data_IF_871389232957
#
_entry.id   IF_871389232957
#
_cell.length_a   1.000
_cell.length_b   1.000
_cell.length_c   1.000
_cell.angle_alpha   90.00
_cell.angle_beta   90.00
_cell.angle_gamma   90.00
#
_symmetry.space_group_name_H-M   'P 1'
#
loop_
_entity.id
_entity.type
_entity.pdbx_description
1 polymer ?
#
# COMPACT_ATOMS: atom_id res chain seq x y z
N UNK A 1 -15.46 -1.95 -5.58
CA UNK A 1 -14.95 -2.42 -6.79
C UNK A 1 -13.37 -2.60 -6.60
N UNK A 2 -12.84 -3.98 -6.50
CA UNK A 2 -11.34 -4.13 -7.12
C UNK A 2 -11.85 -5.70 -6.72
N UNK A 3 -12.28 -6.29 -7.94
CA UNK A 3 -11.91 -7.54 -8.49
C UNK A 3 -10.34 -8.15 -8.79
N UNK A 4 -9.78 -8.52 -8.17
CA UNK A 4 -8.70 -9.68 -9.16
C UNK A 4 -8.07 -10.65 -8.30
N UNK A 5 -8.01 -11.63 -9.21
CA UNK A 5 -7.01 -12.93 -9.25
C UNK A 5 -7.13 -13.91 -8.78
N UNK A 6 -8.00 -14.93 -9.03
CA UNK A 6 -8.65 -16.71 -9.14
C UNK A 6 -7.23 -16.78 -9.70
N UNK A 7 -6.24 -18.00 -9.24
CA UNK A 7 -5.72 -19.16 -9.86
C UNK A 7 -4.48 -19.51 -9.11
N UNK A 8 -3.44 -20.23 -8.97
CA UNK A 8 -3.86 -21.72 -9.98
C UNK A 8 -4.10 -22.88 -9.40
N UNK A 9 -4.53 -23.44 -10.74
CA UNK A 9 -4.34 -24.56 -11.95
C UNK A 9 -3.72 -25.61 -11.20
N UNK A 10 -4.90 -26.30 -11.54
CA UNK A 10 -4.68 -28.05 -11.17
C UNK A 10 -3.53 -28.98 -11.34
N UNK A 11 -2.79 -29.42 -10.54
CA UNK A 11 -2.44 -30.87 -10.90
C UNK A 11 -2.75 -31.76 -11.44
N UNK A 12 -2.99 -31.91 -12.98
CA UNK A 12 -3.40 -32.94 -13.72
C UNK A 12 -2.66 -34.63 -13.70
N UNK A 13 -2.80 -35.55 -12.49
CA UNK A 13 -1.70 -36.72 -12.53
C UNK A 13 -2.22 -37.43 -13.64
N UNK A 14 -1.95 -37.16 -14.76
CA UNK A 14 -1.90 -38.38 -15.87
C UNK A 14 -0.87 -39.29 -16.17
N UNK A 15 -0.49 -40.21 -14.98
CA UNK A 15 0.59 -41.31 -14.94
C UNK A 15 0.25 -42.71 -15.54
N UNK A 16 -0.87 -42.45 -16.44
CA UNK A 16 -1.09 -43.96 -17.17
C UNK A 16 0.43 -44.91 -17.29
N UNK A 17 0.56 -45.91 -16.69
CA UNK A 17 1.40 -47.19 -16.79
C UNK A 17 0.84 -48.14 -16.94
N UNK A 18 1.40 -48.03 -18.67
CA UNK A 18 0.88 -49.07 -19.42
C UNK A 18 1.77 -50.23 -19.29
N UNK A 19 1.33 -51.42 -18.38
CA UNK A 19 1.50 -53.00 -18.33
C UNK A 19 1.74 -53.47 -20.01
N UNK A 20 2.85 -53.91 -20.43
CA UNK A 20 3.30 -54.53 -21.54
C UNK A 20 3.11 -56.11 -21.18
N UNK A 21 1.67 -56.65 -20.97
CA UNK A 21 1.29 -58.34 -21.23
C UNK A 21 3.03 -59.42 -22.00
N UNK A 22 3.22 -59.98 -21.33
CA UNK A 22 4.12 -60.78 -21.88
C UNK A 22 3.61 -62.32 -22.13
N UNK A 23 3.77 -62.41 -23.55
CA UNK A 23 3.42 -63.66 -24.49
C UNK A 23 3.74 -64.98 -23.65
N UNK A 24 3.04 -65.63 -23.12
CA UNK A 24 3.25 -67.17 -23.01
C UNK A 24 4.21 -67.84 -24.22
N UNK A 25 4.72 -68.74 -23.22
CA UNK A 25 6.30 -68.75 -23.57
C UNK A 25 6.16 -70.85 -23.21
N UNK A 26 5.26 -71.56 -24.20
CA UNK A 26 5.29 -72.96 -24.59
C UNK A 26 6.54 -73.24 -24.11
N UNK A 27 6.61 -74.03 -22.72
CA UNK A 27 7.59 -75.30 -22.44
C UNK A 27 7.40 -76.52 -23.28
N UNK A 28 7.63 -76.96 -24.85
CA UNK A 28 7.57 -78.34 -25.09
C UNK A 28 9.40 -78.28 -25.17
N UNK A 29 9.83 -79.46 -25.18
CA UNK A 29 11.50 -79.86 -25.52
C UNK A 29 12.23 -80.52 -24.84
N UNK A 30 11.63 -81.71 -24.02
CA UNK A 30 12.99 -82.65 -23.74
C UNK A 30 14.26 -82.73 -24.84
N UNK A 31 15.25 -82.29 -24.19
CA UNK A 31 16.48 -82.74 -24.54
C UNK A 31 17.59 -82.52 -23.47
N UNK A 32 18.27 -83.89 -22.91
CA UNK A 32 19.24 -84.12 -22.20
C UNK A 32 20.67 -83.86 -22.73
N UNK A 33 20.55 -82.94 -22.91
CA UNK A 33 21.79 -81.97 -23.47
C UNK A 33 23.29 -81.92 -22.41
N UNK A 34 24.33 -82.83 -22.89
CA UNK A 34 25.68 -82.40 -22.39
C UNK A 34 26.00 -81.14 -21.84
N UNK A 35 26.17 -80.83 -20.62
CA UNK A 35 26.19 -79.17 -20.64
C UNK A 35 27.78 -78.87 -21.27
N UNK A 36 27.95 -78.09 -21.73
CA UNK A 36 29.04 -77.67 -22.43
C UNK A 36 30.07 -76.99 -21.17
N UNK A 37 30.89 -77.39 -20.82
CA UNK A 37 31.95 -76.34 -19.88
C UNK A 37 32.40 -75.03 -20.07
N UNK A 38 32.22 -74.70 -21.54
CA UNK A 38 32.98 -73.56 -21.92
C UNK A 38 31.95 -72.30 -21.45
N UNK A 39 30.45 -72.72 -21.73
CA UNK A 39 29.16 -72.12 -21.49
C UNK A 39 28.75 -72.22 -20.19
N UNK A 40 29.06 -72.93 -19.00
CA UNK A 40 29.18 -72.60 -17.50
C UNK A 40 30.04 -71.98 -17.10
N UNK A 41 31.61 -71.67 -17.76
CA UNK A 41 32.34 -71.35 -17.69
C UNK A 41 32.05 -69.53 -17.53
N UNK A 42 31.62 -69.41 -18.94
CA UNK A 42 30.99 -68.11 -19.50
C UNK A 42 30.13 -67.41 -18.39
N UNK A 43 29.31 -68.47 -18.16
CA UNK A 43 27.65 -68.03 -17.32
C UNK A 43 28.35 -67.37 -15.98
N UNK A 44 29.38 -68.48 -15.47
CA UNK A 44 29.87 -67.87 -13.74
C UNK A 44 30.65 -66.37 -13.86
N UNK A 45 31.42 -65.94 -15.14
CA UNK A 45 32.16 -65.15 -15.46
C UNK A 45 31.00 -63.94 -15.69
N UNK A 46 30.17 -63.85 -15.86
CA UNK A 46 29.14 -62.90 -16.31
C UNK A 46 28.29 -62.87 -14.92
N UNK A 47 27.69 -63.94 -14.06
CA UNK A 47 27.49 -63.95 -12.56
C UNK A 47 28.51 -63.27 -11.72
N UNK A 48 29.68 -63.18 -12.02
CA UNK A 48 30.48 -62.74 -10.94
C UNK A 48 31.20 -61.04 -11.28
N UNK A 49 30.64 -61.04 -12.80
CA UNK A 49 30.66 -59.43 -13.20
C UNK A 49 30.00 -58.69 -13.22
N UNK A 50 28.27 -59.62 -13.12
CA UNK A 50 27.13 -58.92 -12.40
C UNK A 50 27.32 -58.84 -10.83
N UNK A 51 27.82 -59.96 -10.15
CA UNK A 51 27.79 -59.52 -8.55
C UNK A 51 28.56 -58.35 -8.38
N UNK A 52 29.62 -58.15 -8.91
CA UNK A 52 30.73 -56.78 -8.73
C UNK A 52 30.45 -55.39 -9.43
N UNK A 53 29.14 -55.62 -10.37
CA UNK A 53 28.84 -54.25 -10.91
C UNK A 53 27.52 -54.10 -9.99
N UNK A 54 26.88 -55.10 -9.03
CA UNK A 54 25.92 -54.85 -8.22
C UNK A 54 26.53 -53.66 -6.93
N UNK A 55 26.13 -52.49 -6.49
CA UNK A 55 26.35 -52.00 -5.45
C UNK A 55 26.54 -52.74 -4.42
N UNK A 56 27.99 -52.66 -3.89
CA UNK A 56 27.73 -53.38 -2.63
C UNK A 56 27.36 -53.08 -1.55
N UNK A 57 25.92 -53.92 -0.43
CA UNK A 57 26.12 -53.78 1.29
C UNK A 57 26.58 -52.28 1.78
N UNK A 58 28.03 -52.30 1.37
CA UNK A 58 28.60 -50.70 1.88
C UNK A 58 28.43 -49.89 1.20
N UNK A 59 28.44 -49.70 -0.17
CA UNK A 59 28.03 -48.51 -0.88
C UNK A 59 26.94 -47.82 -1.10
N UNK A 60 25.81 -48.90 -0.59
CA UNK A 60 24.21 -48.41 -0.23
C UNK A 60 24.44 -48.02 1.16
N UNK A 61 25.28 -48.35 1.92
CA UNK A 61 25.09 -47.63 3.26
C UNK A 61 25.97 -46.36 3.00
N UNK A 62 27.41 -46.53 2.82
CA UNK A 62 27.65 -44.84 2.65
C UNK A 62 26.66 -43.75 1.45
N UNK A 63 26.41 -44.18 0.82
CA UNK A 63 25.24 -43.63 0.28
C UNK A 63 24.36 -42.87 1.15
N UNK A 64 23.42 -43.76 1.80
CA UNK A 64 22.05 -43.46 3.52
C UNK A 64 22.84 -42.55 3.53
N UNK A 65 24.32 -42.53 4.24
CA UNK A 65 25.03 -42.14 5.34
C UNK A 65 25.14 -40.41 5.15
N UNK A 66 25.74 -40.18 3.57
CA UNK A 66 26.15 -39.32 2.74
C UNK A 66 24.05 -38.12 2.78
N UNK A 67 23.53 -39.19 2.37
CA UNK A 67 22.06 -38.24 1.94
C UNK A 67 21.32 -38.00 3.56
N UNK A 68 22.06 -38.91 4.38
CA UNK A 68 21.61 -38.72 6.28
C UNK A 68 22.48 -37.36 6.47
N UNK A 69 23.65 -36.99 6.13
CA UNK A 69 24.53 -36.24 6.00
C UNK A 69 24.02 -34.50 5.44
N UNK A 70 23.73 -34.75 4.20
CA UNK A 70 23.13 -33.71 3.74
C UNK A 70 21.52 -33.45 3.95
N UNK A 71 20.69 -34.20 4.60
CA UNK A 71 19.55 -33.79 5.40
C UNK A 71 19.46 -33.27 6.08
N UNK A 72 20.68 -33.32 7.11
CA UNK A 72 20.88 -32.77 8.50
C UNK A 72 21.40 -31.48 8.13
N UNK A 73 22.12 -31.42 7.19
CA UNK A 73 22.77 -29.82 6.74
C UNK A 73 21.42 -28.77 6.68
N UNK A 74 20.71 -29.36 5.35
CA UNK A 74 19.82 -28.55 4.69
C UNK A 74 18.95 -28.34 6.22
N UNK A 75 18.23 -29.32 6.63
CA UNK A 75 17.44 -28.89 7.99
C UNK A 75 18.02 -28.00 8.96
N UNK A 76 19.60 -28.23 9.08
CA UNK A 76 20.39 -26.71 9.72
C UNK A 76 19.72 -25.94 9.46
N UNK A 77 20.22 -25.34 8.36
CA UNK A 77 20.16 -24.45 7.24
C UNK A 77 18.86 -23.86 7.68
N UNK A 78 17.27 -24.94 6.89
CA UNK A 78 16.68 -24.18 7.27
C UNK A 78 15.89 -23.49 8.60
N UNK A 79 16.58 -24.44 9.43
CA UNK A 79 16.18 -24.02 10.95
C UNK A 79 16.70 -22.48 10.73
N UNK A 80 18.02 -22.48 10.69
CA UNK A 80 18.51 -20.91 10.77
C UNK A 80 17.84 -19.57 9.92
N UNK A 81 17.23 -20.53 8.55
CA UNK A 81 16.41 -19.34 8.07
C UNK A 81 14.88 -19.04 8.76
N UNK A 82 14.70 -20.08 9.55
CA UNK A 82 13.56 -19.53 9.84
C UNK A 82 13.63 -18.24 11.56
N UNK A 83 14.74 -18.85 12.51
CA UNK A 83 15.01 -18.07 13.01
C UNK A 83 15.49 -16.55 12.92
N UNK A 84 16.11 -16.49 12.21
CA UNK A 84 16.34 -15.24 10.98
C UNK A 84 14.92 -14.21 10.36
N UNK A 85 14.11 -15.28 10.11
CA UNK A 85 12.62 -15.00 9.56
C UNK A 85 11.78 -14.26 10.26
N UNK A 86 12.08 -15.00 11.57
CA UNK A 86 11.42 -14.61 13.26
C UNK A 86 11.73 -13.50 13.38
N UNK A 87 13.39 -13.03 13.94
CA UNK A 87 13.23 -12.13 14.05
C UNK A 87 13.16 -10.88 13.13
N UNK A 88 12.90 -11.45 11.86
CA UNK A 88 12.99 -10.18 10.54
C UNK A 88 11.58 -9.69 11.17
N UNK A 89 10.58 -10.75 11.23
CA UNK A 89 9.26 -10.62 11.82
C UNK A 89 9.28 -9.89 12.93
N UNK A 90 9.40 -9.89 14.21
CA UNK A 90 9.62 -9.55 15.42
C UNK A 90 9.91 -7.78 15.10
N UNK A 91 10.75 -7.33 14.46
CA UNK A 91 11.37 -6.18 14.03
C UNK A 91 10.09 -5.40 12.90
N UNK A 92 9.98 -6.18 12.57
CA UNK A 92 9.10 -5.44 11.52
C UNK A 92 7.64 -5.15 11.90
N UNK A 93 7.28 -6.01 12.79
CA UNK A 93 6.12 -5.68 14.30
C UNK A 93 6.12 -4.35 15.03
N UNK A 94 7.35 -4.14 15.72
CA UNK A 94 7.72 -2.93 16.70
C UNK A 94 7.65 -1.58 15.54
N UNK A 95 8.27 -1.85 14.60
CA UNK A 95 8.15 -1.12 13.33
C UNK A 95 7.24 -0.17 12.93
N UNK A 96 6.24 -1.25 12.81
CA UNK A 96 4.76 -0.78 12.63
C UNK A 96 3.69 -0.72 13.64
N UNK A 97 4.25 -0.80 14.88
CA UNK A 97 3.61 -0.46 15.97
C UNK A 97 4.22 1.34 16.12
N UNK A 98 4.90 1.25 16.44
CA UNK A 98 5.83 2.77 16.38
C UNK A 98 5.50 3.45 15.19
N UNK A 99 5.29 2.99 14.01
CA UNK A 99 4.51 3.69 12.48
C UNK A 99 3.33 4.33 13.37
N UNK A 100 2.50 3.16 13.69
CA UNK A 100 0.88 3.38 14.25
C UNK A 100 0.78 4.72 15.05
N UNK A 101 1.67 4.61 15.98
CA UNK A 101 1.57 5.93 16.79
C UNK A 101 2.02 6.89 16.51
N UNK A 102 3.32 7.07 15.58
CA UNK A 102 3.29 8.13 15.06
C UNK A 102 2.12 8.85 14.19
N UNK A 103 1.58 8.30 13.28
CA UNK A 103 0.60 8.76 12.44
C UNK A 103 -0.90 9.24 13.57
N UNK A 104 -1.27 7.68 14.32
CA UNK A 104 -2.17 8.64 15.25
C UNK A 104 -1.88 9.95 16.05
N UNK A 105 -0.29 10.25 16.06
CA UNK A 105 -0.05 11.39 16.79
C UNK A 105 -0.17 12.59 15.54
N UNK A 106 0.36 12.59 14.41
CA UNK A 106 0.03 13.35 13.57
C UNK A 106 -1.33 13.90 12.72
N UNK A 107 -2.22 12.72 12.65
CA UNK A 107 -3.52 13.17 12.71
C UNK A 107 -4.34 13.86 13.54
N UNK A 108 -3.78 13.42 14.89
CA UNK A 108 -4.44 14.82 16.77
C UNK A 108 -3.71 15.85 15.67
N UNK A 109 -2.72 16.38 15.77
CA UNK A 109 -2.24 17.96 15.24
C UNK A 109 -2.64 17.91 14.17
N UNK A 110 -2.80 17.47 12.93
CA UNK A 110 -3.38 17.88 12.08
C UNK A 110 -5.07 18.64 12.34
N UNK A 111 -6.18 17.74 12.94
CA UNK A 111 -7.23 17.96 13.63
C UNK A 111 -6.86 19.20 14.26
N UNK A 112 -5.99 19.44 15.10
CA UNK A 112 -6.29 20.84 15.93
C UNK A 112 -5.92 21.71 15.28
N UNK A 113 -4.74 21.44 14.28
CA UNK A 113 -4.27 22.71 13.30
C UNK A 113 -5.64 23.13 12.55
N UNK A 114 -6.41 21.96 12.26
CA UNK A 114 -7.84 22.62 11.32
C UNK A 114 -8.59 22.86 12.12
N UNK A 115 -8.68 22.93 13.41
CA UNK A 115 -9.61 23.51 13.74
C UNK A 115 -9.56 25.16 14.53
N UNK A 116 -7.61 25.18 14.79
CA UNK A 116 -7.59 26.78 14.72
C UNK A 116 -7.44 27.78 13.57
N UNK A 117 -7.32 26.85 12.66
CA UNK A 117 -7.03 27.81 11.09
C UNK A 117 -8.81 27.96 11.06
N UNK A 118 -9.65 27.39 11.59
CA UNK A 118 -10.90 27.90 11.17
C UNK A 118 -11.38 28.76 12.38
N UNK A 119 -11.18 28.79 13.54
CA UNK A 119 -11.21 29.81 14.60
C UNK A 119 -10.75 30.83 14.00
N UNK A 120 -9.31 31.11 13.62
CA UNK A 120 -8.82 32.12 13.23
C UNK A 120 -9.23 32.81 11.84
N UNK A 121 -9.79 32.04 10.72
CA UNK A 121 -10.20 32.37 10.06
C UNK A 121 -12.10 33.10 10.54
N UNK A 122 -13.01 32.63 11.44
CA UNK A 122 -14.28 32.89 11.95
C UNK A 122 -13.57 34.52 12.64
N UNK A 123 -12.29 34.57 13.10
CA UNK A 123 -12.16 36.11 13.65
C UNK A 123 -11.56 37.00 12.62
N UNK A 124 -11.29 36.88 11.88
CA UNK A 124 -11.09 37.92 10.82
C UNK A 124 -12.24 38.17 9.94
N UNK A 125 -13.14 37.09 10.02
CA UNK A 125 -14.41 37.44 9.27
C UNK A 125 -15.39 38.64 9.99
N UNK A 126 -15.12 38.27 11.56
CA UNK A 126 -15.67 38.98 12.19
C UNK A 126 -14.94 40.76 12.62
N UNK A 127 -13.95 40.82 12.68
CA UNK A 127 -13.56 41.56 12.45
C UNK A 127 -13.20 42.37 11.19
N UNK A 128 -13.31 42.26 10.14
CA UNK A 128 -13.54 42.75 8.57
C UNK A 128 -15.33 43.23 8.91
N UNK A 129 -15.79 42.32 9.42
CA UNK A 129 -17.45 42.45 9.39
C UNK A 129 -17.48 44.39 10.40
N UNK A 130 -16.88 44.02 11.10
CA UNK A 130 -16.86 44.99 12.09
C UNK A 130 -16.49 46.19 11.81
N UNK A 131 -15.06 46.20 11.13
CA UNK A 131 -14.30 47.37 10.15
C UNK A 131 -15.53 48.14 9.16
N UNK A 132 -16.53 47.24 8.76
CA UNK A 132 -17.16 47.55 7.63
C UNK A 132 -18.52 47.98 7.91
N UNK A 133 -18.99 47.28 8.79
CA UNK A 133 -19.96 48.22 9.39
C UNK A 133 -20.56 49.45 9.85
N UNK A 134 -19.43 50.77 9.96
CA UNK A 134 -19.17 52.03 9.75
C UNK A 134 -18.82 52.48 8.83
N UNK A 135 -18.54 51.56 7.77
CA UNK A 135 -17.94 52.15 6.19
C UNK A 135 -19.65 51.80 5.21
N UNK A 136 -20.36 53.24 4.64
CA UNK A 136 -20.93 53.12 3.83
C UNK A 136 -19.89 53.27 2.12
N UNK A 137 -20.31 52.62 1.66
CA UNK A 137 -20.10 52.55 0.10
C UNK A 137 -20.95 52.93 -0.70
N UNK A 138 -21.31 54.45 -1.26
CA UNK A 138 -21.55 54.72 -2.27
C UNK A 138 -21.12 54.64 -3.82
N UNK A 139 -22.05 54.00 -5.07
CA UNK A 139 -21.90 53.87 -6.03
C UNK A 139 -22.45 54.89 -6.82
N UNK A 140 -22.16 55.11 -8.53
CA UNK A 140 -22.56 55.32 -9.43
C UNK A 140 -22.54 57.03 -9.37
N UNK A 141 -21.96 57.76 -8.21
CA UNK A 141 -21.41 59.04 -8.28
C UNK A 141 -20.63 59.26 -9.68
N UNK A 142 -20.66 60.43 -10.20
CA UNK A 142 -19.96 60.94 -11.64
C UNK A 142 -18.89 61.58 -10.81
N UNK A 143 -17.65 61.15 -11.39
CA UNK A 143 -16.71 61.81 -11.03
C UNK A 143 -16.21 63.08 -11.54
N UNK A 144 -16.76 63.75 -10.37
CA UNK A 144 -16.72 65.27 -10.40
C UNK A 144 -15.20 66.02 -10.35
N UNK A 145 -14.60 66.93 -11.16
CA UNK A 145 -13.33 67.53 -11.05
C UNK A 145 -13.21 68.75 -10.07
N UNK A 146 -13.42 68.80 -8.93
CA UNK A 146 -12.60 69.66 -8.13
C UNK A 146 -13.65 70.15 -6.63
N UNK A 147 -14.70 69.55 -7.17
CA UNK A 147 -15.58 68.92 -5.70
C UNK A 147 -15.16 68.32 -4.39
N UNK A 148 -15.40 68.83 -3.07
CA UNK A 148 -14.70 67.91 -2.11
C UNK A 148 -15.44 66.86 -2.02
N UNK A 149 -15.47 65.44 -1.41
CA UNK A 149 -16.44 64.59 -1.09
C UNK A 149 -17.39 65.16 -0.25
N UNK A 150 -17.25 65.65 0.74
CA UNK A 150 -17.44 66.09 1.71
C UNK A 150 -19.46 66.76 1.48
N UNK A 151 -18.70 67.81 -0.06
CA UNK A 151 -20.02 68.54 -0.03
C UNK A 151 -20.73 67.91 -1.15
N UNK A 152 -20.50 66.91 -1.74
CA UNK A 152 -21.12 66.29 -2.59
C UNK A 152 -22.09 65.05 -1.41
N UNK A 153 -21.33 64.57 -0.94
CA UNK A 153 -22.39 63.84 0.81
C UNK A 153 -23.29 64.64 1.13
N UNK A 154 -22.98 66.21 1.72
CA UNK A 154 -24.13 66.50 2.31
C UNK A 154 -25.07 67.12 1.16
N UNK A 155 -24.79 67.17 0.01
CA UNK A 155 -25.85 67.49 -0.77
C UNK A 155 -26.78 66.62 -0.94
N UNK A 156 -26.30 65.64 -1.47
CA UNK A 156 -26.76 63.85 -1.65
C UNK A 156 -27.64 63.56 -0.01
N UNK A 157 -27.10 64.26 0.93
CA UNK A 157 -28.25 63.74 1.96
C UNK A 157 -28.86 64.55 2.68
N UNK A 158 -28.66 65.90 2.39
CA UNK A 158 -29.86 67.13 2.32
C UNK A 158 -31.31 66.58 1.66
N UNK A 159 -30.43 66.18 0.03
CA UNK A 159 -31.59 65.75 -0.73
C UNK A 159 -32.58 64.35 -0.36
N UNK A 160 -31.93 63.17 -0.20
CA UNK A 160 -32.37 62.65 0.42
C UNK A 160 -33.35 62.03 1.61
N UNK A 161 -33.12 62.69 2.93
CA UNK A 161 -33.61 63.04 3.86
C UNK A 161 -34.31 64.31 3.83
N UNK A 162 -34.43 64.95 3.02
CA UNK A 162 -35.93 66.06 3.20
C UNK A 162 -34.96 67.38 4.38
N UNK A 163 -33.96 66.97 4.39
CA UNK A 163 -33.55 68.30 5.33
C UNK A 163 -33.20 69.94 5.16
N UNK A 164 -34.11 69.77 3.96
CA UNK A 164 -34.01 71.47 2.96
C UNK A 164 -34.92 72.52 3.73
N UNK A 165 -34.95 72.28 5.00
CA UNK A 165 -35.31 73.25 6.12
C UNK A 165 -34.66 73.48 7.52
N UNK A 166 -33.19 73.16 7.70
CA UNK A 166 -32.64 73.27 8.81
C UNK A 166 -31.62 73.96 8.34
N UNK A 167 -31.19 74.45 7.15
CA UNK A 167 -29.92 75.69 7.25
C UNK A 167 -31.34 76.97 7.98
N UNK A 168 -30.85 77.17 9.30
CA UNK A 168 -31.15 77.91 10.10
C UNK A 168 -30.37 79.05 9.63
N UNK A 169 -30.63 79.71 8.97
CA UNK A 169 -30.45 81.50 8.46
C UNK A 169 -30.31 81.90 10.31
N UNK A 170 -28.99 82.43 10.64
CA UNK A 170 -29.45 83.70 11.65
C UNK A 170 -30.09 84.42 11.26
N UNK A 171 -31.34 84.48 10.38
CA UNK A 171 -31.66 86.09 10.32
C UNK A 171 -32.63 86.49 11.43
N UNK A 172 -31.85 87.69 12.37
CA UNK A 172 -32.88 88.20 13.17
C UNK A 172 -32.13 89.33 14.12
N UNK A 173 -31.36 90.10 13.25
CA UNK A 173 -30.95 91.22 14.41
C UNK A 173 -31.05 92.39 13.24
N UNK A 174 -32.80 92.70 13.60
CA UNK A 174 -33.39 93.88 13.28
C UNK A 174 -32.26 95.24 13.85
N UNK A 175 -31.41 95.81 13.23
CA UNK A 175 -31.99 97.14 13.53
C UNK A 175 -32.47 98.13 13.50
N UNK A 176 -33.36 98.97 14.42
CA UNK A 176 -34.09 100.27 14.39
C UNK A 176 -33.54 101.24 13.43
N UNK A 177 -34.34 101.85 12.83
CA UNK A 177 -34.75 102.89 12.11
C UNK A 177 -34.16 104.00 12.59
N UNK A 178 -33.18 104.99 11.64
CA UNK A 178 -33.10 106.75 12.30
C UNK A 178 -33.01 107.01 10.61
#
# INVERSE_FOLDING_TARGET
MDDFITGPRGLQDDTASSVPASPGSSIAGSSRGTVDPAALSQISMDIAAISSSMLTRRDKSEMVAELQAVIREEIAAVRADLTALEHRVDALDADRIQNAHRQQAVDLATTRQGNLLLDLRRQVEDLDNRGRRNNIRVRGLPEAEGESPQEILTGLFTHLLGLTGLSGHPDGMASPET
#
